data_IF_141180388635
#
_entry.id   IF_141180388635
#
_cell.length_a   1.000
_cell.length_b   1.000
_cell.length_c   1.000
_cell.angle_alpha   90.00
_cell.angle_beta   90.00
_cell.angle_gamma   90.00
#
_symmetry.space_group_name_H-M   'P 1'
#
loop_
_entity.id
_entity.type
_entity.pdbx_description
1 polymer ?
#
# COMPACT_ATOMS: atom_id res chain seq x y z
N UNK A 1 -27.22 1.45 35.37
CA UNK A 1 -27.40 1.06 34.07
C UNK A 1 -26.31 1.31 32.77
N UNK A 2 -24.86 0.13 32.97
CA UNK A 2 -24.70 0.04 31.77
C UNK A 2 -25.20 -0.08 30.88
N UNK A 3 -24.49 1.15 29.81
CA UNK A 3 -24.76 1.57 28.44
C UNK A 3 -23.62 0.92 27.93
N UNK A 4 -24.47 -0.63 27.19
CA UNK A 4 -23.02 -1.54 26.24
C UNK A 4 -22.52 -0.63 25.21
N UNK A 5 -21.49 -0.37 25.13
CA UNK A 5 -20.65 0.21 24.21
C UNK A 5 -21.25 -0.41 22.98
N UNK A 6 -21.67 0.12 21.82
CA UNK A 6 -21.31 -0.46 20.44
C UNK A 6 -20.21 0.32 19.93
N UNK A 7 -19.81 -1.11 19.81
CA UNK A 7 -18.75 -1.20 18.68
C UNK A 7 -18.28 -0.77 17.29
N UNK A 8 -19.75 -0.09 16.65
CA UNK A 8 -20.02 0.41 15.58
C UNK A 8 -20.26 2.47 15.81
N UNK A 9 -20.36 2.55 16.62
CA UNK A 9 -20.14 3.95 17.12
C UNK A 9 -18.35 4.27 17.35
N UNK A 10 -18.14 3.09 18.22
CA UNK A 10 -16.35 3.38 18.40
C UNK A 10 -15.70 3.50 17.16
N UNK A 11 -15.98 2.61 16.02
CA UNK A 11 -15.28 2.63 14.64
C UNK A 11 -15.61 4.07 14.48
N UNK A 12 -16.90 4.62 14.16
CA UNK A 12 -17.16 6.03 13.45
C UNK A 12 -16.53 7.25 14.13
N UNK A 13 -16.30 7.32 15.66
CA UNK A 13 -15.34 8.11 16.20
C UNK A 13 -13.94 7.91 15.88
N UNK A 14 -13.33 6.89 15.77
CA UNK A 14 -12.13 6.44 15.38
C UNK A 14 -11.95 6.60 13.98
N UNK A 15 -13.06 6.58 13.13
CA UNK A 15 -13.39 7.01 11.67
C UNK A 15 -12.79 8.56 11.71
N UNK A 16 -13.61 9.34 12.12
CA UNK A 16 -13.50 10.78 12.58
C UNK A 16 -11.94 11.44 13.03
N UNK A 17 -11.52 10.88 13.90
CA UNK A 17 -10.26 10.95 14.13
C UNK A 17 -9.32 10.76 13.04
N UNK A 18 -9.29 10.02 12.61
CA UNK A 18 -8.11 9.72 11.70
C UNK A 18 -8.64 11.06 10.46
N UNK A 19 -9.67 11.23 9.99
CA UNK A 19 -9.82 12.41 9.01
C UNK A 19 -9.13 13.73 9.71
N UNK A 20 -9.20 13.86 11.13
CA UNK A 20 -8.82 14.64 11.62
C UNK A 20 -7.18 14.67 12.07
N UNK A 21 -6.51 13.58 11.55
CA UNK A 21 -5.11 13.40 11.60
C UNK A 21 -4.01 14.25 10.49
N UNK A 22 -2.85 14.48 11.23
CA UNK A 22 -2.09 15.54 10.62
C UNK A 22 -1.78 14.76 9.50
N UNK A 23 -1.37 13.16 8.95
CA UNK A 23 -1.28 12.41 8.01
C UNK A 23 -2.71 12.79 7.16
N UNK A 24 -3.75 12.46 7.56
CA UNK A 24 -4.84 12.78 6.31
C UNK A 24 -4.49 14.72 5.74
N UNK A 25 -4.79 15.43 7.02
CA UNK A 25 -4.47 16.86 6.76
C UNK A 25 -2.87 17.16 5.47
N UNK A 26 -1.90 16.59 5.50
CA UNK A 26 -0.76 16.12 4.91
C UNK A 26 -1.11 16.00 3.32
N UNK A 27 -2.07 14.85 3.10
CA UNK A 27 -2.19 14.48 2.23
C UNK A 27 -2.99 14.82 1.49
N UNK A 28 -4.25 15.74 1.89
CA UNK A 28 -4.91 16.62 0.96
C UNK A 28 -4.23 17.64 1.18
N UNK A 29 -3.41 18.44 1.54
CA UNK A 29 -2.66 19.31 0.58
C UNK A 29 -1.59 18.92 -0.35
N UNK A 30 -1.01 17.58 0.08
CA UNK A 30 -0.04 17.13 -1.07
C UNK A 30 -1.15 16.57 -2.74
N UNK A 31 -2.35 16.13 -2.08
CA UNK A 31 -3.42 15.82 -3.20
C UNK A 31 -3.68 17.20 -4.62
N UNK A 32 -4.09 18.26 -3.42
CA UNK A 32 -3.73 19.86 -4.44
C UNK A 32 -2.72 19.97 -4.94
N UNK A 33 -1.41 20.16 -4.74
CA UNK A 33 -0.50 20.51 -5.12
C UNK A 33 0.05 19.50 -6.64
N UNK A 34 -0.35 18.33 -6.07
CA UNK A 34 0.15 17.57 -7.44
C UNK A 34 -0.98 17.98 -8.16
N UNK A 35 -2.19 17.93 -7.91
CA UNK A 35 -3.19 18.52 -9.45
C UNK A 35 -3.49 20.34 -9.65
N UNK A 36 -2.66 20.73 -9.02
CA UNK A 36 -2.59 22.28 -9.23
C UNK A 36 -0.72 22.24 -9.83
N UNK A 37 -0.25 21.13 -10.35
CA UNK A 37 1.27 21.14 -11.14
C UNK A 37 0.73 20.24 -12.61
N UNK A 38 0.97 21.09 -13.71
CA UNK A 38 0.34 20.60 -14.80
C UNK A 38 1.26 19.73 -14.88
N UNK A 39 2.44 19.41 -15.31
CA UNK A 39 3.64 19.04 -15.22
C UNK A 39 3.28 17.50 -14.74
N UNK A 40 3.30 17.61 -13.19
CA UNK A 40 3.24 16.11 -12.48
C UNK A 40 2.15 15.31 -12.80
N UNK A 41 0.93 15.88 -13.31
CA UNK A 41 -0.16 14.86 -14.01
C UNK A 41 -0.23 15.02 -15.07
N UNK A 42 0.61 15.54 -15.94
CA UNK A 42 1.03 14.88 -17.23
C UNK A 42 1.80 13.36 -17.19
N UNK A 43 3.33 13.59 -16.32
CA UNK A 43 3.86 12.74 -16.45
C UNK A 43 2.80 11.95 -15.69
N UNK A 44 2.96 11.26 -14.49
CA UNK A 44 1.78 10.19 -14.49
C UNK A 44 1.07 9.72 -15.43
N UNK A 45 0.02 10.41 -15.93
CA UNK A 45 -0.51 10.08 -17.26
C UNK A 45 0.23 9.22 -18.10
N UNK A 46 0.79 10.53 -18.61
CA UNK A 46 1.91 9.26 -19.63
C UNK A 46 2.55 8.13 -19.62
N UNK A 47 3.06 7.64 -18.17
CA UNK A 47 3.34 6.88 -17.51
C UNK A 47 2.34 5.95 -17.23
N UNK A 48 1.20 5.71 -17.34
CA UNK A 48 0.08 4.88 -17.16
C UNK A 48 -0.12 4.43 -18.68
N UNK A 49 -0.36 5.63 -19.55
CA UNK A 49 -0.71 5.69 -21.16
C UNK A 49 0.09 4.33 -21.70
N UNK A 50 1.51 4.72 -21.19
CA UNK A 50 3.03 3.57 -21.83
C UNK A 50 2.95 2.75 -21.32
N UNK A 51 2.60 2.23 -19.90
CA UNK A 51 2.87 1.17 -19.42
C UNK A 51 1.53 0.01 -19.47
N UNK A 52 0.20 0.90 -20.41
CA UNK A 52 -0.99 0.26 -20.79
C UNK A 52 -0.52 -0.44 -22.27
N UNK A 53 -0.41 0.24 -23.11
CA UNK A 53 0.02 0.04 -24.12
C UNK A 53 0.68 -0.73 -24.50
N UNK A 54 2.02 -0.85 -23.48
CA UNK A 54 3.30 -2.21 -23.48
C UNK A 54 2.77 -3.23 -23.25
N UNK A 55 1.77 -3.40 -22.01
CA UNK A 55 1.51 -4.96 -21.91
C UNK A 55 0.62 -5.41 -23.00
N UNK A 56 0.01 -4.89 -23.81
CA UNK A 56 -0.40 -5.06 -25.38
C UNK A 56 0.40 -5.64 -26.31
N UNK A 57 1.19 -5.45 -26.24
CA UNK A 57 2.80 -5.66 -27.19
C UNK A 57 3.93 -6.24 -26.87
N UNK A 58 4.58 -7.84 -27.89
CA UNK A 58 5.31 -8.44 -26.96
C UNK A 58 7.44 -8.06 -27.14
N UNK A 59 7.34 -6.53 -27.83
CA UNK A 59 8.69 -6.33 -28.28
C UNK A 59 8.98 -5.21 -27.23
N UNK A 60 10.33 -5.62 -26.51
CA UNK A 60 10.61 -5.25 -25.16
C UNK A 60 11.96 -4.10 -24.82
N UNK A 61 12.20 -3.93 -26.15
CA UNK A 61 14.09 -3.21 -25.73
C UNK A 61 13.69 -1.41 -25.78
N UNK A 62 12.56 -1.22 -27.14
CA UNK A 62 13.02 0.48 -26.98
C UNK A 62 11.56 1.18 -25.71
N UNK A 63 11.34 0.26 -25.03
CA UNK A 63 10.14 0.33 -24.87
C UNK A 63 10.53 0.30 -22.87
N UNK A 64 11.87 0.39 -22.56
CA UNK A 64 11.78 -0.17 -21.42
C UNK A 64 12.49 1.53 -21.15
N UNK A 65 13.67 2.02 -22.25
CA UNK A 65 13.94 3.41 -22.25
C UNK A 65 13.00 4.64 -21.89
N UNK A 66 11.60 4.69 -22.58
CA UNK A 66 11.10 5.63 -22.42
C UNK A 66 10.18 5.37 -21.24
N UNK A 67 9.76 4.46 -20.35
CA UNK A 67 9.37 4.03 -19.20
C UNK A 67 10.23 4.81 -18.17
N UNK A 68 11.69 4.26 -18.00
CA UNK A 68 12.62 4.83 -17.68
C UNK A 68 13.02 6.00 -17.40
N UNK A 69 13.10 6.82 -18.69
CA UNK A 69 12.85 8.25 -18.77
C UNK A 69 11.50 9.30 -18.01
N UNK A 70 10.80 8.46 -18.00
CA UNK A 70 9.08 8.77 -17.24
C UNK A 70 9.14 8.49 -15.59
N UNK A 71 9.88 7.55 -15.65
CA UNK A 71 10.02 7.24 -13.97
C UNK A 71 11.06 8.22 -13.53
N UNK A 72 12.47 8.24 -14.30
CA UNK A 72 13.52 9.28 -13.39
C UNK A 72 12.83 11.18 -13.68
N UNK A 73 11.94 11.44 -14.83
CA UNK A 73 11.38 12.57 -14.17
C UNK A 73 10.18 12.38 -13.49
N UNK A 74 9.64 11.38 -12.81
CA UNK A 74 8.38 11.25 -11.76
C UNK A 74 9.23 11.53 -10.31
N UNK A 75 10.52 10.95 -10.30
CA UNK A 75 11.53 10.88 -9.18
C UNK A 75 11.69 12.17 -8.73
N UNK A 76 12.32 12.68 -10.21
CA UNK A 76 12.48 14.34 -9.60
C UNK A 76 11.47 15.40 -9.81
N UNK A 77 9.90 15.24 -9.87
CA UNK A 77 8.64 15.91 -9.67
C UNK A 77 8.74 15.79 -8.28
N UNK A 78 8.93 16.94 -7.17
CA UNK A 78 8.99 17.11 -6.24
C UNK A 78 7.16 17.00 -6.09
N UNK A 79 6.03 17.71 -6.71
CA UNK A 79 4.90 17.31 -6.23
C UNK A 79 4.18 16.06 -5.93
N UNK A 80 5.03 14.88 -7.17
CA UNK A 80 4.97 13.59 -6.89
C UNK A 80 5.11 12.96 -5.85
N UNK A 81 6.49 13.47 -5.76
CA UNK A 81 7.12 12.82 -4.58
C UNK A 81 6.48 13.26 -2.97
N UNK A 82 6.63 14.51 -2.42
CA UNK A 82 5.28 14.54 -1.50
C UNK A 82 4.41 14.02 -1.43
N UNK A 83 3.57 13.68 -2.33
CA UNK A 83 2.21 12.96 -2.95
C UNK A 83 2.57 11.66 -2.34
N UNK A 84 3.40 10.70 -2.78
CA UNK A 84 3.85 9.00 -2.60
C UNK A 84 3.99 9.69 -1.30
N UNK A 85 4.58 9.88 -0.70
CA UNK A 85 5.65 10.11 0.93
C UNK A 85 4.00 10.65 1.54
N UNK A 86 3.05 11.49 1.59
CA UNK A 86 2.12 11.25 2.30
C UNK A 86 1.22 10.25 2.51
N UNK A 87 0.84 9.77 1.44
CA UNK A 87 0.03 8.27 1.37
C UNK A 87 0.85 7.55 1.80
N UNK A 88 2.23 7.51 1.66
CA UNK A 88 2.78 6.05 2.78
C UNK A 88 2.56 5.97 3.99
N UNK A 89 2.89 7.77 4.73
CA UNK A 89 2.18 7.89 5.79
C UNK A 89 0.87 7.96 6.20
N UNK A 90 -0.02 7.80 5.61
CA UNK A 90 -1.42 7.58 5.49
C UNK A 90 -1.60 6.49 5.78
N UNK A 91 -1.11 5.87 4.77
CA UNK A 91 -1.44 4.39 4.62
C UNK A 91 -0.24 3.39 6.25
N UNK A 92 0.65 3.73 6.62
CA UNK A 92 1.31 3.63 7.49
C UNK A 92 0.20 3.60 8.52
N UNK A 93 -0.16 4.85 9.29
CA UNK A 93 -1.37 5.08 9.73
C UNK A 93 -2.51 4.17 10.22
N UNK A 94 -2.99 4.13 8.92
CA UNK A 94 -4.42 2.86 8.88
C UNK A 94 -3.91 1.19 9.06
N UNK A 95 -2.71 1.10 8.31
CA UNK A 95 -2.10 -0.16 8.85
C UNK A 95 -2.02 -0.42 10.64
N UNK A 96 -1.23 0.42 11.12
CA UNK A 96 -0.74 0.87 12.77
C UNK A 96 -2.25 0.79 13.29
N UNK A 97 -3.27 0.88 12.89
CA UNK A 97 -4.81 1.22 13.86
C UNK A 97 -5.05 -0.01 13.50
N UNK A 98 -5.26 -0.70 12.26
CA UNK A 98 -5.82 -1.92 11.81
C UNK A 98 -4.82 -3.52 12.59
N UNK A 99 -3.11 -2.87 12.95
CA UNK A 99 -2.56 -4.00 13.75
C UNK A 99 -3.25 -3.92 15.26
N UNK A 100 -3.38 -2.74 15.74
CA UNK A 100 -4.06 -2.56 17.34
C UNK A 100 -4.80 -3.44 17.54
N UNK A 101 -6.17 -2.91 16.10
CA UNK A 101 -7.79 -3.81 16.22
C UNK A 101 -6.87 -5.00 16.70
N UNK A 102 -6.48 -6.16 15.80
CA UNK A 102 -6.35 -7.40 15.41
C UNK A 102 -5.90 -7.81 17.06
N UNK A 103 -4.46 -7.02 17.13
CA UNK A 103 -4.23 -7.61 18.58
C UNK A 103 -5.04 -7.48 20.22
N UNK A 104 -5.95 -6.58 20.09
CA UNK A 104 -6.18 -6.07 21.05
C UNK A 104 -7.55 -7.26 20.68
N UNK A 105 -8.25 -7.61 20.12
CA UNK A 105 -9.19 -8.87 19.65
C UNK A 105 -8.83 -9.93 19.50
N UNK A 106 -7.62 -10.64 19.33
CA UNK A 106 -6.90 -11.31 19.68
C UNK A 106 -7.26 -12.01 18.24
N UNK A 107 -7.41 -11.48 17.07
CA UNK A 107 -7.89 -12.29 15.55
C UNK A 107 -6.20 -12.13 15.00
N UNK A 108 -4.87 -11.82 15.44
CA UNK A 108 -3.65 -12.22 15.04
C UNK A 108 -3.27 -13.68 15.83
N UNK A 109 -3.83 -14.39 16.25
CA UNK A 109 -3.69 -15.67 16.90
C UNK A 109 -4.17 -16.67 16.07
N UNK A 110 -5.56 -16.11 15.10
CA UNK A 110 -6.77 -17.04 14.99
C UNK A 110 -6.39 -17.19 13.30
N UNK A 111 -5.27 -16.98 12.77
CA UNK A 111 -4.57 -17.33 11.60
C UNK A 111 -3.94 -18.77 11.48
N UNK A 112 -3.62 -19.16 12.18
CA UNK A 112 -2.93 -20.55 12.54
C UNK A 112 -3.53 -21.67 12.97
N UNK A 113 -4.52 -21.61 12.65
CA UNK A 113 -5.54 -22.77 12.70
C UNK A 113 -6.61 -22.76 11.47
N UNK A 114 -6.78 -24.44 10.21
CA UNK A 114 -7.24 -24.89 9.44
C UNK A 114 -7.33 -23.77 8.13
N UNK A 115 -6.12 -24.33 7.54
CA UNK A 115 -6.55 -24.73 6.02
C UNK A 115 -5.37 -24.91 5.26
N UNK A 116 -4.53 -26.65 5.04
CA UNK A 116 -4.09 -26.94 4.34
C UNK A 116 -4.17 -28.50 4.82
N UNK A 117 -5.65 -28.99 4.99
CA UNK A 117 -5.35 -30.39 4.54
C UNK A 117 -4.50 -30.76 2.99
N UNK A 118 -3.07 -31.13 3.01
CA UNK A 118 -2.41 -31.62 1.32
C UNK A 118 -1.11 -32.30 1.80
N UNK A 119 -0.84 -33.03 2.38
CA UNK A 119 0.05 -34.07 2.58
C UNK A 119 1.55 -32.87 1.54
N UNK A 120 2.57 -32.67 1.71
CA UNK A 120 3.58 -32.42 1.09
C UNK A 120 4.60 -32.96 2.38
N UNK A 121 5.18 -34.03 1.62
CA UNK A 121 6.57 -35.04 2.21
C UNK A 121 7.73 -33.67 2.73
N UNK A 122 8.18 -34.59 4.20
CA UNK A 122 9.13 -34.25 4.43
C UNK A 122 10.72 -34.51 3.76
N UNK A 123 10.77 -33.43 2.45
CA UNK A 123 12.18 -33.51 1.78
C UNK A 123 12.55 -32.24 2.14
N UNK A 124 13.76 -33.03 2.73
CA UNK A 124 15.10 -31.83 3.30
C UNK A 124 15.86 -32.17 4.04
N UNK A 125 15.77 -33.60 4.62
CA UNK A 125 16.81 -34.35 5.78
C UNK A 125 18.11 -35.52 4.31
N UNK A 126 18.58 -34.23 3.63
CA UNK A 126 20.09 -34.82 3.47
C UNK A 126 21.31 -34.53 4.01
N UNK A 127 21.52 -35.34 4.82
CA UNK A 127 22.75 -35.21 5.27
C UNK A 127 23.06 -35.88 6.67
N UNK A 128 22.85 -37.01 6.92
CA UNK A 128 23.04 -38.12 7.71
C UNK A 128 22.83 -39.76 7.72
N UNK A 129 23.73 -40.29 7.30
CA UNK A 129 24.47 -41.62 7.18
C UNK A 129 25.84 -41.51 6.42
N UNK A 130 26.70 -41.10 7.00
CA UNK A 130 27.87 -41.97 7.19
C UNK A 130 28.86 -42.58 8.08
N UNK A 131 29.08 -43.57 8.44
CA UNK A 131 29.44 -44.32 9.37
C UNK A 131 29.26 -44.59 10.68
#
# INVERSE_FOLDING_TARGET
MSSKVNPLDKARELGYAILQSVEYENLIKAEEDYYNDPDATLLVKRLNDKKSEYNLLDDKSDKENEINKLQQAIENNTAIQNLYQCKNRYNKLLTNIDNIIKFITNESERTSIDTVHEKRGCNGCSGCCKK
#
